data_IF_157221771612
#
_entry.id   IF_157221771612
#
_cell.length_a   1.000
_cell.length_b   1.000
_cell.length_c   1.000
_cell.angle_alpha   90.00
_cell.angle_beta   90.00
_cell.angle_gamma   90.00
#
_symmetry.space_group_name_H-M   'P 1'
#
loop_
_entity.id
_entity.type
_entity.pdbx_description
1 polymer ?
#
# COMPACT_ATOMS: atom_id res chain seq x y z
N UNK A 1 -21.00 -0.67 -19.21
CA UNK A 1 -19.74 -1.52 -18.88
C UNK A 1 -20.91 -2.63 -17.56
N UNK A 2 -20.48 -3.76 -17.37
CA UNK A 2 -21.39 -4.11 -16.20
C UNK A 2 -20.94 -4.29 -15.09
N UNK A 3 -21.40 -3.42 -14.09
CA UNK A 3 -21.46 -3.39 -12.72
C UNK A 3 -20.82 -4.79 -12.21
N UNK A 4 -19.58 -5.41 -12.25
CA UNK A 4 -19.28 -7.01 -11.17
C UNK A 4 -19.55 -6.73 -9.86
N UNK A 5 -20.86 -6.85 -9.51
CA UNK A 5 -21.10 -7.28 -8.17
C UNK A 5 -20.51 -8.47 -7.38
N UNK A 6 -19.27 -7.62 -6.54
CA UNK A 6 -18.27 -8.55 -6.04
C UNK A 6 -19.49 -8.54 -4.59
N UNK A 7 -20.14 -9.48 -4.24
CA UNK A 7 -20.54 -9.63 -3.17
C UNK A 7 -19.88 -9.46 -1.98
N UNK A 8 -20.13 -8.92 -0.99
CA UNK A 8 -19.10 -8.19 0.28
C UNK A 8 -18.57 -9.68 0.80
N UNK A 9 -17.58 -9.67 1.21
CA UNK A 9 -16.62 -11.28 1.69
C UNK A 9 -17.38 -10.85 3.28
N UNK A 10 -17.80 -11.88 3.75
CA UNK A 10 -18.40 -12.05 4.97
C UNK A 10 -17.38 -11.14 5.57
N UNK A 11 -17.82 -9.95 6.75
CA UNK A 11 -16.62 -9.54 7.67
C UNK A 11 -16.56 -10.94 8.75
N UNK A 12 -15.49 -10.95 8.91
CA UNK A 12 -14.75 -11.82 10.13
C UNK A 12 -14.89 -10.74 11.40
N UNK A 13 -15.62 -11.11 12.28
CA UNK A 13 -16.19 -10.31 13.35
C UNK A 13 -15.25 -9.74 14.04
N UNK A 14 -14.85 -8.81 14.07
CA UNK A 14 -14.66 -7.83 15.73
C UNK A 14 -14.76 -6.53 15.06
N UNK A 15 -16.42 -5.91 15.74
CA UNK A 15 -17.20 -4.66 15.61
C UNK A 15 -16.57 -3.81 15.60
N UNK A 16 -15.44 -3.11 15.56
CA UNK A 16 -14.61 -2.11 15.80
C UNK A 16 -13.91 -1.39 14.80
N UNK A 17 -13.08 -2.25 14.43
CA UNK A 17 -12.24 -1.90 13.30
C UNK A 17 -12.75 -2.12 11.62
N UNK A 18 -13.34 -2.60 11.50
CA UNK A 18 -13.92 -3.09 10.11
C UNK A 18 -14.21 -1.70 8.85
N UNK A 19 -14.98 -0.66 9.73
CA UNK A 19 -15.24 0.30 8.86
C UNK A 19 -13.85 1.79 8.62
N UNK A 20 -12.76 0.91 8.91
CA UNK A 20 -11.73 1.90 8.84
C UNK A 20 -10.48 1.12 8.09
N UNK A 21 -10.49 -0.20 7.88
CA UNK A 21 -9.36 -1.21 6.85
C UNK A 21 -11.06 -0.83 5.89
N UNK A 22 -11.83 -1.31 5.83
CA UNK A 22 -12.37 -1.01 4.76
C UNK A 22 -12.21 0.61 3.66
N UNK A 23 -12.60 1.70 4.35
CA UNK A 23 -11.88 3.00 3.96
C UNK A 23 -10.95 3.28 3.57
N UNK A 24 -9.99 2.60 4.12
CA UNK A 24 -8.40 3.24 3.43
C UNK A 24 -7.95 1.97 2.44
N UNK A 25 -8.84 0.80 2.25
CA UNK A 25 -8.10 -0.42 0.81
C UNK A 25 -9.36 0.32 -0.44
N UNK A 26 -10.52 1.00 -0.16
CA UNK A 26 -10.87 1.59 -0.57
C UNK A 26 -10.53 2.96 -1.39
N UNK A 27 -9.87 3.46 -0.77
CA UNK A 27 -8.84 4.87 -1.38
C UNK A 27 -7.65 4.31 -1.67
N UNK A 28 -7.26 3.09 -1.56
CA UNK A 28 -5.69 2.50 -1.96
C UNK A 28 -6.06 1.96 -3.10
N UNK A 29 -7.15 1.33 -3.34
CA UNK A 29 -7.73 0.11 -4.50
C UNK A 29 -7.80 1.52 -5.46
N UNK A 30 -8.40 2.45 -5.45
CA UNK A 30 -9.34 3.88 -6.17
C UNK A 30 -8.12 4.47 -6.54
N UNK A 31 -6.96 4.81 -6.32
CA UNK A 31 -5.77 5.27 -6.80
C UNK A 31 -4.69 4.61 -7.03
N UNK A 32 -4.84 3.07 -6.79
CA UNK A 32 -3.88 2.11 -7.57
C UNK A 32 -4.44 2.19 -9.44
N UNK A 33 -5.57 2.10 -9.15
CA UNK A 33 -6.75 1.56 -10.48
C UNK A 33 -6.55 2.84 -11.65
N UNK A 34 -6.50 3.80 -10.86
CA UNK A 34 -6.14 5.05 -11.38
C UNK A 34 -5.25 5.50 -11.71
N UNK A 35 -4.04 5.34 -11.24
CA UNK A 35 -2.44 5.02 -11.99
C UNK A 35 -2.08 3.97 -12.86
N UNK A 36 -2.77 2.70 -12.85
CA UNK A 36 -2.77 1.92 -13.34
C UNK A 36 -3.71 2.31 -14.98
N UNK A 37 -4.48 2.76 -14.87
CA UNK A 37 -5.63 3.29 -16.12
C UNK A 37 -4.66 4.18 -17.00
N UNK A 38 -3.67 5.13 -16.75
CA UNK A 38 -2.96 6.17 -17.28
C UNK A 38 -2.12 5.31 -18.53
N UNK A 39 -1.17 4.00 -17.66
CA UNK A 39 0.09 3.77 -17.98
C UNK A 39 0.00 2.43 -18.36
N UNK A 40 -1.48 1.55 -18.13
CA UNK A 40 -0.89 0.24 -18.35
C UNK A 40 -1.86 -0.04 -19.09
N UNK A 41 -2.10 -0.58 -20.14
CA UNK A 41 -3.27 -0.48 -20.93
C UNK A 41 -3.62 -2.14 -21.11
N UNK A 42 -5.02 -2.56 -20.71
CA UNK A 42 -5.36 -3.55 -20.60
C UNK A 42 -5.41 -5.01 -21.92
N UNK A 43 -5.08 -3.95 -22.65
CA UNK A 43 -5.14 -4.90 -24.22
C UNK A 43 -3.80 -5.83 -24.18
N UNK A 44 -2.74 -5.72 -23.58
CA UNK A 44 -1.28 -6.50 -23.51
C UNK A 44 -0.97 -7.43 -22.88
N UNK A 45 -1.31 -8.57 -22.68
CA UNK A 45 -0.89 -9.43 -21.53
C UNK A 45 0.04 -9.71 -20.87
N UNK A 46 1.42 -9.16 -21.64
CA UNK A 46 2.80 -8.69 -21.28
C UNK A 46 2.78 -7.63 -20.46
N UNK A 47 1.28 -6.77 -20.17
CA UNK A 47 1.34 -5.91 -18.92
C UNK A 47 0.95 -6.09 -17.54
N UNK A 48 2.40 -7.44 -16.78
CA UNK A 48 2.04 -7.65 -15.95
C UNK A 48 2.45 -6.60 -14.52
N UNK A 49 1.43 -7.21 -13.28
CA UNK A 49 1.33 -5.74 -12.40
C UNK A 49 1.77 -6.98 -11.30
N UNK A 50 2.91 -6.66 -10.54
CA UNK A 50 3.26 -7.26 -9.16
C UNK A 50 2.50 -6.74 -7.79
N UNK A 51 2.23 -7.47 -7.04
CA UNK A 51 1.43 -7.12 -6.04
C UNK A 51 2.16 -7.85 -4.69
N UNK A 52 2.29 -6.92 -3.64
CA UNK A 52 3.14 -7.77 -2.76
C UNK A 52 2.51 -7.37 -1.07
N UNK A 53 2.39 -8.16 -0.43
CA UNK A 53 1.69 -8.70 0.64
C UNK A 53 0.23 -8.68 0.16
N UNK A 54 0.15 -9.39 -0.35
CA UNK A 54 -1.33 -9.68 -1.34
C UNK A 54 -2.39 -10.40 -0.11
N UNK A 55 -1.85 -11.13 0.75
CA UNK A 55 -2.65 -11.26 2.32
C UNK A 55 -4.10 -11.44 2.25
N UNK A 56 -4.66 -11.17 3.10
CA UNK A 56 -6.19 -11.05 3.06
C UNK A 56 -6.84 -10.06 2.05
N UNK A 57 -5.95 -8.75 1.46
CA UNK A 57 -6.40 -7.81 0.74
C UNK A 57 -7.25 -8.32 -0.89
N UNK A 58 -7.94 -7.06 -0.83
CA UNK A 58 -8.95 -6.97 -2.42
C UNK A 58 -7.91 -6.68 -3.70
N UNK A 59 -7.14 -6.22 -3.23
CA UNK A 59 -6.14 -5.43 -4.25
C UNK A 59 -6.23 -6.08 -5.56
N UNK A 60 -5.56 -7.45 -5.66
CA UNK A 60 -5.26 -8.52 -6.87
C UNK A 60 -6.46 -8.74 -7.30
N UNK A 61 -7.46 -9.07 -6.77
CA UNK A 61 -8.81 -9.14 -7.64
C UNK A 61 -9.07 -8.30 -8.15
N UNK A 62 -9.10 -6.83 -7.56
CA UNK A 62 -9.80 -5.55 -8.24
C UNK A 62 -8.74 -5.50 -9.56
N UNK A 63 -7.34 -5.53 -9.64
CA UNK A 63 -6.64 -4.92 -10.19
C UNK A 63 -7.19 -6.40 -11.60
N UNK A 64 -6.77 -7.59 -11.20
CA UNK A 64 -7.42 -8.42 -12.33
C UNK A 64 -8.85 -8.44 -12.54
N UNK A 65 -9.75 -7.65 -12.25
CA UNK A 65 -11.06 -7.44 -12.39
C UNK A 65 -11.01 -6.06 -13.41
N UNK A 66 -9.91 -5.25 -13.37
CA UNK A 66 -9.83 -4.34 -14.02
C UNK A 66 -9.29 -4.43 -15.34
N UNK A 67 -9.15 -6.23 -15.56
CA UNK A 67 -8.07 -6.80 -16.74
C UNK A 67 -7.10 -6.61 -16.62
N UNK A 68 -6.59 -6.40 -15.90
CA UNK A 68 -4.79 -6.42 -15.56
C UNK A 68 -4.15 -8.07 -15.19
N UNK A 69 -3.12 -8.45 -15.82
CA UNK A 69 -2.43 -9.52 -15.20
C UNK A 69 -1.61 -8.90 -13.76
N UNK A 70 -2.17 -10.06 -12.83
CA UNK A 70 -1.60 -9.88 -11.62
C UNK A 70 -0.98 -11.28 -11.03
N UNK A 71 0.73 -10.65 -10.32
CA UNK A 71 1.50 -11.60 -9.82
C UNK A 71 1.68 -11.44 -8.14
N UNK A 72 0.71 -11.64 -7.76
CA UNK A 72 0.09 -11.51 -5.98
C UNK A 72 1.35 -12.16 -5.03
N UNK A 73 2.43 -11.97 -4.33
CA UNK A 73 3.39 -12.30 -4.14
C UNK A 73 2.99 -12.03 -2.47
N UNK A 74 3.33 -13.13 -1.35
CA UNK A 74 3.51 -13.21 -0.19
C UNK A 74 4.47 -13.72 0.18
N UNK A 75 5.01 -13.57 1.71
CA UNK A 75 6.01 -14.44 2.29
C UNK A 75 5.40 -15.97 3.32
N UNK A 76 4.03 -15.84 3.07
CA UNK A 76 3.38 -15.90 4.09
C UNK A 76 2.70 -17.25 3.34
N UNK A 77 2.79 -18.35 3.20
CA UNK A 77 2.30 -19.90 2.70
C UNK A 77 0.61 -19.77 3.44
N UNK A 78 0.09 -19.45 3.76
CA UNK A 78 -1.19 -19.59 4.46
C UNK A 78 -2.25 -18.39 4.15
N UNK A 79 -1.54 -16.62 4.30
CA UNK A 79 -2.28 -15.82 3.09
C UNK A 79 -2.22 -16.50 1.86
N UNK A 80 -1.30 -17.14 1.18
CA UNK A 80 -1.27 -17.85 -0.29
C UNK A 80 -2.69 -18.32 -0.44
N UNK A 81 -2.44 -19.37 0.61
CA UNK A 81 -3.53 -20.37 0.76
C UNK A 81 -5.10 -19.79 0.45
N UNK A 82 -5.06 -19.01 1.63
CA UNK A 82 -6.57 -18.03 1.57
C UNK A 82 -6.69 -17.21 0.41
N UNK A 83 -5.89 -17.17 -0.48
CA UNK A 83 -5.85 -16.09 -1.66
C UNK A 83 -6.62 -17.28 -2.73
N UNK A 84 -5.45 -18.15 -2.73
CA UNK A 84 -6.07 -19.87 -3.87
C UNK A 84 -7.45 -19.70 -3.62
N UNK A 85 -8.04 -20.19 -2.38
CA UNK A 85 -9.71 -20.24 -1.64
C UNK A 85 -10.57 -19.80 -2.42
N UNK A 86 -10.07 -18.21 -2.23
CA UNK A 86 -11.00 -16.67 -3.01
C UNK A 86 -10.72 -16.84 -4.72
N UNK A 87 -9.99 -17.36 -4.64
CA UNK A 87 -9.85 -17.47 -6.24
C UNK A 87 -10.77 -18.48 -7.04
N UNK A 88 -11.29 -19.51 -6.38
CA UNK A 88 -12.05 -20.59 -6.57
C UNK A 88 -13.45 -19.88 -7.90
N UNK A 89 -13.63 -20.00 -8.85
CA UNK A 89 -14.30 -19.49 -9.52
C UNK A 89 -15.79 -20.40 -9.15
N UNK A 90 -16.95 -18.99 -8.93
CA UNK A 90 -18.22 -19.42 -8.49
C UNK A 90 -19.23 -19.10 -10.00
N UNK A 91 -18.30 -18.27 -10.79
CA UNK A 91 -18.95 -17.47 -12.04
C UNK A 91 -18.37 -17.39 -12.64
N UNK A 92 -18.33 -17.59 -14.08
CA UNK A 92 -17.78 -17.41 -15.26
C UNK A 92 -16.80 -15.79 -15.34
N UNK A 93 -17.62 -14.95 -14.79
CA UNK A 93 -16.48 -13.24 -14.71
C UNK A 93 -15.79 -13.88 -13.43
N UNK A 94 -16.05 -14.86 -12.62
CA UNK A 94 -15.14 -15.01 -11.56
C UNK A 94 -14.10 -15.46 -12.22
N UNK A 95 -14.13 -16.30 -13.02
CA UNK A 95 -13.52 -17.48 -13.88
C UNK A 95 -12.33 -17.04 -14.36
N UNK A 96 -12.43 -15.36 -15.35
CA UNK A 96 -11.76 -14.49 -15.92
C UNK A 96 -10.96 -13.96 -14.78
N UNK A 97 -11.72 -13.31 -13.97
CA UNK A 97 -10.36 -12.42 -12.75
C UNK A 97 -9.43 -13.74 -12.10
N UNK A 98 -9.81 -14.69 -11.91
CA UNK A 98 -8.90 -16.19 -11.15
C UNK A 98 -7.78 -16.38 -12.37
N UNK A 99 -8.25 -16.07 -13.78
CA UNK A 99 -7.39 -16.51 -15.07
C UNK A 99 -6.45 -15.35 -14.89
N UNK A 100 -6.44 -14.67 -14.55
CA UNK A 100 -5.87 -13.24 -14.21
C UNK A 100 -4.18 -13.23 -12.93
N UNK A 101 -4.67 -13.60 -12.22
CA UNK A 101 -4.18 -14.11 -10.97
C UNK A 101 -3.57 -14.79 -10.77
N UNK A 102 -2.02 -15.01 -10.84
CA UNK A 102 -0.72 -16.06 -10.34
C UNK A 102 -0.85 -15.69 -8.74
N UNK A 103 -0.50 -16.68 -8.06
CA UNK A 103 -0.20 -16.50 -7.16
C UNK A 103 1.30 -17.03 -6.55
N UNK A 104 2.42 -16.48 -5.93
CA UNK A 104 3.77 -16.54 -5.76
C UNK A 104 4.64 -16.43 -4.17
N UNK A 105 4.46 -17.12 -3.55
CA UNK A 105 5.73 -17.42 -2.43
C UNK A 105 7.26 -16.72 -2.65
N UNK A 106 6.99 -15.52 -1.84
CA UNK A 106 8.17 -14.30 -2.19
C UNK A 106 8.42 -13.51 -0.84
N UNK A 107 9.82 -13.08 -0.95
CA UNK A 107 9.72 -11.73 0.08
C UNK A 107 10.14 -10.75 -0.66
N UNK A 108 9.67 -9.84 -0.38
CA UNK A 108 10.05 -8.20 -0.89
C UNK A 108 11.28 -7.68 -1.32
N UNK A 109 12.30 -8.24 -0.17
CA UNK A 109 13.38 -7.82 -0.07
C UNK A 109 14.45 -9.08 -0.71
N UNK A 110 13.85 -9.68 -1.10
CA UNK A 110 15.22 -10.89 -2.28
C UNK A 110 14.28 -11.61 -3.16
N UNK A 111 13.06 -11.04 -3.41
CA UNK A 111 13.05 -11.84 -4.74
C UNK A 111 13.71 -11.50 -5.95
N UNK A 112 13.49 -12.48 -6.86
CA UNK A 112 14.40 -12.75 -8.23
C UNK A 112 13.36 -13.30 -9.00
N UNK A 113 12.50 -12.27 -9.87
CA UNK A 113 11.75 -12.75 -11.00
C UNK A 113 12.44 -12.80 -12.42
N UNK A 114 11.92 -13.60 -13.34
CA UNK A 114 12.95 -13.50 -14.99
C UNK A 114 12.30 -12.44 -15.53
N UNK A 115 11.06 -11.92 -15.06
CA UNK A 115 10.18 -10.90 -16.25
C UNK A 115 10.15 -9.84 -15.38
N UNK A 116 10.10 -9.03 -16.14
CA UNK A 116 9.94 -7.12 -15.84
C UNK A 116 8.13 -6.97 -15.85
N UNK A 117 8.13 -5.85 -14.18
CA UNK A 117 6.63 -5.58 -14.29
C UNK A 117 6.58 -4.05 -14.88
N UNK A 118 5.42 -4.03 -15.75
CA UNK A 118 4.80 -2.87 -15.78
C UNK A 118 4.78 -1.87 -14.56
N UNK A 119 3.93 -2.35 -13.46
CA UNK A 119 3.85 -1.76 -12.45
C UNK A 119 4.16 -2.58 -11.25
N UNK A 120 4.50 -2.27 -10.27
CA UNK A 120 4.81 -2.87 -8.76
C UNK A 120 3.94 -1.93 -8.11
N UNK A 121 3.35 -2.94 -7.23
CA UNK A 121 2.64 -2.19 -5.89
C UNK A 121 3.11 -2.64 -5.04
N UNK A 122 3.50 -1.75 -3.84
CA UNK A 122 3.69 -1.97 -2.60
C UNK A 122 2.66 -1.20 -1.69
N UNK A 123 1.98 -2.14 -0.55
CA UNK A 123 0.36 -1.68 -0.60
C UNK A 123 1.26 -0.80 1.57
N UNK A 124 0.43 0.01 1.82
CA UNK A 124 1.11 0.69 3.24
C UNK A 124 1.42 0.32 3.96
N UNK A 125 1.03 -0.98 4.29
CA UNK A 125 1.41 -1.85 5.08
C UNK A 125 2.98 -2.70 5.16
N UNK A 126 3.12 -2.97 3.70
CA UNK A 126 4.64 -3.24 3.25
C UNK A 126 5.70 -2.99 3.59
N UNK A 127 6.31 -1.45 3.41
CA UNK A 127 7.73 -0.89 3.77
C UNK A 127 7.71 -0.73 4.92
N UNK A 128 6.46 -0.13 6.03
CA UNK A 128 6.22 0.12 7.39
C UNK A 128 6.75 -1.53 8.01
N UNK A 129 6.53 -2.73 7.76
CA UNK A 129 7.50 -3.76 8.35
C UNK A 129 9.10 -3.89 8.22
N UNK A 130 9.57 -2.59 7.80
CA UNK A 130 11.30 -2.84 7.43
C UNK A 130 12.00 -1.53 7.88
N UNK A 131 13.02 -1.66 8.61
CA UNK A 131 13.73 -0.46 8.51
C UNK A 131 14.19 0.21 7.78
N UNK A 132 14.94 1.82 7.63
CA UNK A 132 15.14 2.30 6.74
C UNK A 132 16.28 1.78 5.89
N UNK A 133 17.10 0.85 6.26
CA UNK A 133 17.95 0.30 5.01
C UNK A 133 17.41 -0.50 4.22
N UNK A 134 16.70 -1.64 4.81
CA UNK A 134 16.02 -2.81 4.21
C UNK A 134 14.50 -2.02 3.15
N UNK A 135 14.36 -1.03 3.55
CA UNK A 135 13.18 0.02 2.80
C UNK A 135 13.77 0.35 1.18
N UNK A 136 15.04 1.22 1.60
CA UNK A 136 16.16 1.33 0.37
C UNK A 136 16.21 0.02 -0.58
N UNK A 137 17.12 -0.82 0.27
CA UNK A 137 16.56 -2.36 -0.69
C UNK A 137 15.49 -2.82 -1.34
N UNK A 138 14.38 -2.77 -1.04
CA UNK A 138 13.21 -3.26 -1.22
C UNK A 138 12.70 -2.37 -2.34
N UNK A 139 12.83 -0.97 -2.49
CA UNK A 139 12.61 -0.07 -3.50
C UNK A 139 13.72 -0.21 -4.97
N UNK A 140 15.32 -0.26 -4.17
CA UNK A 140 16.11 -0.28 -5.43
C UNK A 140 15.24 -1.73 -5.50
N UNK A 141 15.16 -2.77 -5.32
CA UNK A 141 14.85 -4.65 -5.95
C UNK A 141 13.49 -4.19 -6.81
N UNK A 142 12.90 -3.56 -6.29
CA UNK A 142 11.51 -3.02 -7.44
C UNK A 142 11.85 -2.17 -7.98
N UNK A 143 12.50 -0.84 -8.30
CA UNK A 143 13.17 -0.29 -9.23
C UNK A 143 13.77 -1.44 -10.50
N UNK A 144 15.02 -2.36 -10.26
CA UNK A 144 15.23 -2.70 -10.86
C UNK A 144 14.66 -3.99 -11.80
N UNK A 145 13.03 -4.34 -11.25
CA UNK A 145 12.51 -5.41 -11.65
C UNK A 145 11.39 -4.49 -12.66
N UNK A 146 11.15 -3.21 -12.74
CA UNK A 146 10.30 -2.45 -13.76
C UNK A 146 11.00 -2.61 -15.22
N UNK A 147 10.24 -2.66 -15.84
CA UNK A 147 10.32 -2.46 -17.28
C UNK A 147 10.22 -1.16 -17.52
N UNK A 148 11.13 -0.65 -18.28
CA UNK A 148 11.51 1.17 -19.26
C UNK A 148 10.28 1.23 -19.07
N UNK A 149 10.01 2.69 -18.11
CA UNK A 149 8.64 3.69 -18.22
C UNK A 149 7.60 2.96 -17.21
N UNK A 150 8.04 1.83 -16.70
CA UNK A 150 7.13 1.32 -15.49
C UNK A 150 7.12 2.10 -14.50
N UNK A 151 5.82 1.54 -13.56
CA UNK A 151 5.72 2.37 -12.58
C UNK A 151 5.77 1.37 -11.00
N UNK A 152 6.50 1.85 -10.04
CA UNK A 152 6.54 1.53 -8.51
C UNK A 152 5.47 2.22 -7.90
N UNK A 153 4.41 1.51 -7.41
CA UNK A 153 3.33 2.47 -6.69
C UNK A 153 3.36 2.35 -5.17
N UNK A 154 3.05 3.18 -4.43
CA UNK A 154 3.49 2.84 -2.60
C UNK A 154 2.73 3.71 -2.18
N UNK A 155 1.72 2.69 -1.01
CA UNK A 155 0.88 3.34 -0.49
C UNK A 155 1.63 3.24 0.83
N UNK A 156 1.43 4.57 1.65
CA UNK A 156 1.74 4.68 3.17
C UNK A 156 0.73 5.58 3.92
N UNK A 157 1.08 5.82 4.65
CA UNK A 157 0.44 6.60 5.98
C UNK A 157 1.13 7.61 6.63
N UNK A 158 0.40 8.58 6.95
CA UNK A 158 1.62 9.44 7.47
C UNK A 158 0.41 10.09 8.62
N UNK A 159 1.48 10.68 9.97
CA UNK A 159 0.95 12.04 10.30
C UNK A 159 0.86 12.96 10.62
N UNK A 160 0.36 13.95 10.51
CA UNK A 160 0.64 15.48 10.68
C UNK A 160 0.88 15.44 11.91
N UNK A 161 1.97 16.30 12.18
CA UNK A 161 2.70 16.60 13.44
C UNK A 161 1.74 18.15 13.17
N UNK A 162 1.11 18.33 14.22
CA UNK A 162 0.35 19.60 14.81
C UNK A 162 1.72 20.35 14.31
N UNK A 163 1.73 21.67 13.82
CA UNK A 163 2.66 22.47 13.66
C UNK A 163 1.88 23.16 14.93
N UNK A 164 2.52 23.35 16.30
CA UNK A 164 1.86 24.50 17.02
C UNK A 164 2.49 25.63 16.64
N UNK A 165 1.88 26.60 15.87
CA UNK A 165 1.93 27.78 15.31
C UNK A 165 1.97 28.52 16.52
N UNK A 166 3.44 28.91 17.27
CA UNK A 166 3.23 29.54 18.41
C UNK A 166 3.14 31.17 17.82
N UNK A 167 1.98 31.56 16.90
CA UNK A 167 1.73 33.19 16.90
C UNK A 167 0.98 33.68 18.15
N UNK A 168 1.81 33.96 19.14
CA UNK A 168 1.45 34.98 20.34
C UNK A 168 0.54 35.95 19.89
N UNK A 169 -0.75 35.40 20.47
CA UNK A 169 -1.89 36.67 20.69
C UNK A 169 -2.03 36.34 22.24
N UNK A 170 -1.28 37.79 22.61
CA UNK A 170 -1.10 38.38 24.07
C UNK A 170 -2.87 38.47 24.61
N UNK A 171 -3.21 37.89 25.67
CA UNK A 171 -4.08 37.84 26.22
C UNK A 171 -5.29 36.89 26.05
N UNK A 172 -4.84 36.01 27.25
CA UNK A 172 -5.87 34.86 27.90
C UNK A 172 -5.47 33.96 29.04
N UNK A 173 -6.07 33.60 29.95
CA UNK A 173 -5.38 33.08 31.24
C UNK A 173 -5.04 31.64 31.13
N UNK A 174 -3.53 30.86 31.59
CA UNK A 174 -3.46 29.76 31.87
C UNK A 174 -3.84 28.31 31.69
N UNK A 175 -3.26 27.92 30.56
CA UNK A 175 -3.50 26.34 30.82
C UNK A 175 -2.18 26.01 31.24
N UNK A 176 -2.32 24.92 32.64
CA UNK A 176 -1.32 24.37 32.87
C UNK A 176 -0.50 23.75 31.80
N UNK A 177 0.68 23.92 32.35
CA UNK A 177 2.11 22.80 31.62
C UNK A 177 1.78 21.36 31.91
N UNK A 178 1.08 20.73 30.77
CA UNK A 178 1.22 19.09 30.73
C UNK A 178 2.92 18.89 30.78
N UNK A 179 3.67 18.55 31.77
CA UNK A 179 5.06 17.88 32.05
C UNK A 179 5.31 17.64 30.64
N UNK A 180 6.26 18.65 30.70
CA UNK A 180 7.41 17.81 29.19
C UNK A 180 8.06 16.72 30.33
N UNK A 181 7.40 15.47 30.10
CA UNK A 181 8.46 14.27 29.62
C UNK A 181 9.23 14.09 28.66
N UNK A 182 10.32 14.10 29.53
CA UNK A 182 11.71 14.64 28.17
C UNK A 182 11.77 13.37 27.10
N UNK A 183 11.56 14.04 25.90
CA UNK A 183 11.89 13.15 24.60
C UNK A 183 13.15 12.83 24.90
N UNK A 184 14.29 12.32 25.27
CA UNK A 184 15.19 11.94 25.25
C UNK A 184 15.17 10.82 24.31
N UNK A 185 15.47 10.47 23.20
CA UNK A 185 15.31 9.20 22.18
C UNK A 185 14.55 9.55 20.91
N UNK A 186 14.77 9.73 19.89
CA UNK A 186 13.89 9.68 18.75
C UNK A 186 13.17 8.37 18.69
N UNK A 187 12.14 8.48 19.32
CA UNK A 187 11.18 7.37 18.90
C UNK A 187 10.47 7.45 17.85
N UNK A 188 10.10 7.15 16.74
CA UNK A 188 9.34 7.45 15.84
C UNK A 188 8.14 6.82 16.22
N UNK A 189 6.85 7.90 15.94
CA UNK A 189 5.65 7.57 16.68
C UNK A 189 5.04 5.84 16.25
N UNK A 190 4.81 5.06 16.79
CA UNK A 190 5.02 4.23 16.30
C UNK A 190 3.02 3.88 16.66
N UNK A 191 2.64 3.63 15.45
CA UNK A 191 0.99 3.32 15.36
C UNK A 191 0.27 1.88 15.25
N UNK A 192 -0.42 1.34 16.04
CA UNK A 192 -0.35 -0.43 16.43
C UNK A 192 -1.54 0.23 15.17
N UNK A 193 -0.72 -1.23 13.85
CA UNK A 193 -1.78 -1.32 13.27
C UNK A 193 -2.60 -2.53 13.46
N UNK A 194 -3.79 -2.85 13.56
CA UNK A 194 -4.95 -3.79 14.33
C UNK A 194 -4.77 -4.76 12.86
N UNK A 195 -3.92 -5.71 11.89
CA UNK A 195 -4.08 -6.52 11.29
C UNK A 195 -3.81 -7.69 11.70
N UNK A 196 -4.25 -8.16 13.16
CA UNK A 196 -4.37 -9.25 13.34
C UNK A 196 -3.24 -10.10 13.49
N UNK A 197 -2.46 -9.49 13.30
CA UNK A 197 -0.93 -10.06 12.94
C UNK A 197 0.07 -9.53 14.54
N UNK A 198 0.20 -10.46 15.16
CA UNK A 198 1.14 -9.92 16.38
C UNK A 198 2.54 -9.75 15.64
N UNK A 199 2.54 -8.53 14.96
CA UNK A 199 3.54 -8.05 14.44
C UNK A 199 3.81 -6.78 15.02
N UNK A 200 5.41 -6.59 15.41
CA UNK A 200 5.99 -5.25 16.18
C UNK A 200 5.69 -4.62 15.42
N UNK A 201 5.53 -3.07 16.17
CA UNK A 201 5.28 -1.95 15.68
C UNK A 201 5.89 -1.52 14.27
N UNK A 202 4.49 -1.57 13.39
CA UNK A 202 4.98 -0.64 12.09
C UNK A 202 5.31 0.74 12.28
N UNK A 203 6.48 1.28 11.07
CA UNK A 203 6.84 2.50 11.65
C UNK A 203 6.11 3.03 10.27
N UNK A 204 5.36 4.12 11.03
CA UNK A 204 5.22 5.47 9.50
C UNK A 204 6.16 5.89 9.00
N UNK A 205 6.14 6.13 7.70
CA UNK A 205 6.69 6.42 6.76
C UNK A 205 6.26 7.80 6.24
N UNK A 206 7.00 8.78 6.07
CA UNK A 206 6.91 9.75 5.01
C UNK A 206 6.63 9.47 3.76
N UNK A 207 5.50 9.89 2.96
CA UNK A 207 5.43 9.89 1.37
C UNK A 207 7.11 10.75 1.28
N UNK A 208 7.21 12.08 1.43
CA UNK A 208 8.11 12.46 1.14
C UNK A 208 10.03 11.48 1.05
N UNK A 209 9.82 11.08 2.17
CA UNK A 209 11.14 9.85 2.06
C UNK A 209 11.15 9.26 1.18
N UNK A 210 10.08 8.37 0.66
CA UNK A 210 9.80 7.33 -0.47
C UNK A 210 10.39 8.33 -1.23
N UNK A 211 9.27 9.21 -1.90
CA UNK A 211 9.71 10.17 -2.93
C UNK A 211 11.00 10.43 -3.19
N UNK A 212 12.33 10.62 -2.09
CA UNK A 212 13.25 10.98 -2.53
C UNK A 212 14.20 9.77 -2.28
N UNK A 213 13.91 8.60 -1.71
CA UNK A 213 14.56 7.58 -1.76
C UNK A 213 14.43 6.89 -3.44
N UNK A 214 13.22 7.06 -3.92
CA UNK A 214 12.70 7.08 -5.58
C UNK A 214 13.66 7.91 -6.35
N UNK A 215 13.69 8.84 -5.82
CA UNK A 215 14.80 10.07 -6.67
C UNK A 215 16.38 9.88 -7.04
N UNK A 216 16.41 9.20 -5.48
CA UNK A 216 18.24 8.60 -5.45
C UNK A 216 18.70 7.79 -6.41
N UNK A 217 17.22 6.82 -6.86
CA UNK A 217 17.58 5.78 -7.96
C UNK A 217 17.26 6.10 -9.51
N UNK A 218 17.00 7.63 -9.49
CA UNK A 218 16.75 7.60 -10.97
C UNK A 218 15.45 7.85 -11.38
N UNK A 219 14.53 7.56 -10.29
CA UNK A 219 12.99 7.62 -10.70
C UNK A 219 12.42 8.63 -10.67
N UNK A 220 11.09 8.81 -11.43
CA UNK A 220 10.39 10.21 -11.03
C UNK A 220 8.71 10.17 -10.42
N UNK A 221 8.89 11.31 -9.46
CA UNK A 221 7.59 10.98 -8.94
C UNK A 221 5.92 11.58 -10.10
N UNK A 222 5.47 11.13 -10.49
CA UNK A 222 4.46 11.33 -11.60
C UNK A 222 2.97 11.38 -10.98
N UNK A 223 2.55 10.10 -10.20
CA UNK A 223 1.57 10.99 -8.80
C UNK A 223 1.30 10.84 -7.75
N UNK A 224 0.76 11.26 -7.13
CA UNK A 224 0.18 11.39 -5.34
C UNK A 224 -1.27 11.81 -5.34
N UNK A 225 -1.54 11.09 -4.40
CA UNK A 225 -2.71 11.21 -3.97
C UNK A 225 -2.77 11.43 -2.27
N UNK A 226 -3.54 11.98 -1.76
CA UNK A 226 -3.44 12.12 -0.41
C UNK A 226 -5.09 11.82 -0.06
N UNK A 227 -5.60 11.37 1.47
CA UNK A 227 -6.60 11.35 1.81
C UNK A 227 -6.68 11.55 3.25
N UNK A 228 -7.23 12.12 4.21
CA UNK A 228 -7.28 11.87 5.44
C UNK A 228 -7.78 10.97 5.98
N UNK A 229 -7.06 10.26 6.91
CA UNK A 229 -7.77 9.14 8.22
C UNK A 229 -9.41 9.24 8.54
N UNK A 230 -10.48 8.80 8.10
CA UNK A 230 -11.65 8.84 8.92
C UNK A 230 -11.60 8.70 10.10
N UNK A 231 -11.02 7.11 10.75
CA UNK A 231 -10.70 6.68 11.97
C UNK A 231 -9.39 7.81 12.65
N UNK A 232 -8.44 8.03 12.47
CA UNK A 232 -7.44 8.68 13.30
C UNK A 232 -6.82 10.10 12.65
N UNK A 233 -7.74 11.02 13.95
CA UNK A 233 -7.35 12.52 13.54
C UNK A 233 -5.84 12.61 13.33
N UNK A 234 -6.00 13.57 12.25
CA UNK A 234 -4.16 13.68 11.87
C UNK A 234 -3.55 13.12 11.24
N UNK A 235 -4.11 11.94 10.47
CA UNK A 235 -3.79 10.74 9.83
C UNK A 235 -4.34 10.66 8.16
N UNK A 236 -3.00 10.73 7.45
CA UNK A 236 -3.64 10.89 5.96
C UNK A 236 -3.08 9.75 5.40
N UNK A 237 -3.71 8.79 4.71
CA UNK A 237 -3.42 7.71 3.61
C UNK A 237 -2.57 8.74 2.30
N UNK A 238 -2.00 8.34 1.68
CA UNK A 238 -0.85 8.49 0.44
C UNK A 238 -0.47 7.46 -0.84
N UNK A 239 -0.76 7.87 -1.57
CA UNK A 239 -0.78 6.75 -2.05
C UNK A 239 0.44 7.53 -3.42
N UNK A 240 1.66 7.00 -3.79
CA UNK A 240 2.53 7.70 -4.52
C UNK A 240 2.67 6.71 -5.86
N UNK A 241 3.37 6.77 -6.83
CA UNK A 241 3.66 6.39 -8.27
C UNK A 241 4.78 7.41 -9.01
N UNK A 242 5.79 6.65 -8.89
CA UNK A 242 7.08 7.01 -9.21
C UNK A 242 7.26 6.10 -10.44
N UNK A 243 7.89 6.98 -11.25
CA UNK A 243 8.38 5.85 -12.80
C UNK A 243 9.93 5.67 -13.41
N UNK A 244 10.40 4.50 -13.73
CA UNK A 244 11.69 4.21 -13.94
C UNK A 244 11.72 4.60 -15.28
N UNK A 245 12.76 5.29 -15.89
CA UNK A 245 13.34 6.05 -16.58
C UNK A 245 13.19 5.06 -18.29
#
# INVERSE_FOLDING_TARGET
SPVIDIAPLRPVSSATGSHSVAARDHFEIESVLDVLSQVCPTSLAEHRVLEFTCGRTRVPFLIAAAGHHVLAADTDPDNLANMAERLVPSTPARADVAARVELRLADMRSFCFPEEFKAIHIPAAGLALFDAAQRCEVLKLASDHLASGGLLIVSTQEVRRATTSLVGAAGSPVARPMERTALAGRRTPTLHWDMGLDTPQSQLIASAWIANACTRLGMTVTFQRSRPDPTYAGSTHVTLAVQRP
#
